data_IF_158546792525
#
_entry.id   IF_158546792525
#
_cell.length_a   1.000
_cell.length_b   1.000
_cell.length_c   1.000
_cell.angle_alpha   90.00
_cell.angle_beta   90.00
_cell.angle_gamma   90.00
#
_symmetry.space_group_name_H-M   'P 1'
#
loop_
_entity.id
_entity.type
_entity.pdbx_description
1 polymer ?
#
# COMPACT_ATOMS: atom_id res chain seq x y z
N UNK A 1 5.02 11.72 -14.63
CA UNK A 1 4.29 10.41 -13.69
C UNK A 1 4.13 12.01 -12.55
N UNK A 2 2.99 12.26 -12.34
CA UNK A 2 3.10 13.25 -11.11
C UNK A 2 3.08 12.73 -9.83
N UNK A 3 3.63 12.14 -8.62
CA UNK A 3 3.17 11.90 -7.48
C UNK A 3 2.17 12.86 -6.87
N UNK A 4 0.97 11.92 -6.53
CA UNK A 4 -0.17 13.11 -5.71
C UNK A 4 -0.15 13.14 -4.19
N UNK A 5 0.26 11.78 -3.84
CA UNK A 5 0.35 11.96 -2.15
C UNK A 5 1.51 10.94 -1.61
N UNK A 6 1.67 11.26 -0.80
CA UNK A 6 3.36 10.79 -0.04
C UNK A 6 2.49 10.58 1.62
N UNK A 7 2.49 9.76 2.34
CA UNK A 7 2.06 9.27 3.26
C UNK A 7 3.20 8.75 4.11
N UNK A 8 3.49 9.06 5.19
CA UNK A 8 4.49 8.45 5.64
C UNK A 8 3.74 8.31 7.46
N UNK A 9 3.54 7.16 7.99
CA UNK A 9 3.08 6.81 9.23
C UNK A 9 4.38 5.65 9.88
N UNK A 10 4.68 6.66 11.06
CA UNK A 10 5.18 5.53 12.10
C UNK A 10 4.60 5.43 13.52
N UNK A 11 4.26 4.15 13.67
CA UNK A 11 3.36 3.47 14.85
C UNK A 11 4.50 2.80 15.86
N UNK A 12 4.19 2.98 16.98
CA UNK A 12 4.62 2.02 17.62
C UNK A 12 3.77 1.39 18.97
N UNK A 13 3.81 0.25 18.95
CA UNK A 13 2.82 -0.51 19.73
C UNK A 13 3.98 -1.69 20.91
N UNK A 14 3.27 -1.85 22.22
CA UNK A 14 3.97 -2.50 22.87
C UNK A 14 4.02 -4.02 23.17
N UNK A 15 2.45 -4.18 22.11
CA UNK A 15 2.66 -5.69 21.60
C UNK A 15 3.03 -5.74 19.99
N UNK A 16 3.05 -4.86 19.19
CA UNK A 16 3.25 -5.73 17.61
C UNK A 16 4.65 -4.77 17.65
N UNK A 17 5.13 -3.89 18.55
CA UNK A 17 6.31 -3.45 17.62
C UNK A 17 6.64 -1.89 17.67
N UNK A 18 7.43 -1.19 17.53
CA UNK A 18 8.04 -0.15 16.12
C UNK A 18 7.32 -0.70 14.83
N UNK A 19 6.31 0.39 13.74
CA UNK A 19 5.99 -0.22 13.13
C UNK A 19 6.39 1.03 11.85
N UNK A 20 6.38 0.84 10.67
CA UNK A 20 6.49 2.40 9.73
C UNK A 20 5.96 1.89 8.48
N UNK A 21 4.98 2.72 7.92
CA UNK A 21 4.43 2.47 6.33
C UNK A 21 4.89 3.84 5.56
N UNK A 22 4.88 3.69 4.57
CA UNK A 22 5.26 4.82 3.79
C UNK A 22 4.13 4.18 2.37
N UNK A 23 3.24 5.19 2.03
CA UNK A 23 1.97 5.05 1.11
C UNK A 23 2.36 6.13 0.05
N UNK A 24 2.81 6.18 -1.06
CA UNK A 24 3.06 6.50 -2.26
C UNK A 24 1.94 6.53 -3.56
N UNK A 25 0.81 7.54 -3.54
CA UNK A 25 -0.24 7.21 -4.72
C UNK A 25 -0.01 8.41 -5.59
N UNK A 26 0.26 8.05 -6.77
CA UNK A 26 0.32 8.67 -7.87
C UNK A 26 -0.96 9.66 -8.84
N UNK A 27 -0.99 10.52 -9.90
CA UNK A 27 -1.96 10.61 -10.28
C UNK A 27 -2.65 10.03 -11.21
N UNK A 28 -1.72 8.93 -11.86
CA UNK A 28 -1.99 8.14 -12.63
C UNK A 28 -3.50 6.34 -12.13
N UNK A 29 -3.40 6.77 -10.46
CA UNK A 29 -3.86 5.56 -10.05
C UNK A 29 -2.89 4.94 -9.48
N UNK A 30 -1.80 4.78 -9.82
CA UNK A 30 -0.82 4.15 -8.81
C UNK A 30 -0.66 4.42 -7.76
N UNK A 31 -0.53 3.05 -6.92
CA UNK A 31 -0.40 3.38 -4.99
C UNK A 31 0.46 2.53 -4.96
N UNK A 32 1.75 2.48 -3.85
CA UNK A 32 2.82 2.26 -3.48
C UNK A 32 2.46 2.46 -2.26
N UNK A 33 2.63 0.98 -1.89
CA UNK A 33 2.60 0.91 0.11
C UNK A 33 3.90 -0.04 0.62
N UNK A 34 5.00 0.55 1.33
CA UNK A 34 5.55 -0.27 2.03
C UNK A 34 5.60 -0.14 3.44
N UNK A 35 5.24 -1.28 4.46
CA UNK A 35 5.33 -1.53 5.18
C UNK A 35 6.25 -2.32 6.24
N UNK A 36 6.87 -1.79 6.70
CA UNK A 36 7.92 -2.27 7.85
C UNK A 36 7.64 -2.43 9.21
N UNK A 37 7.83 -3.67 9.75
CA UNK A 37 7.84 -4.23 10.89
C UNK A 37 9.38 -4.00 11.67
N UNK A 38 9.80 -3.34 12.85
CA UNK A 38 11.28 -3.55 13.33
C UNK A 38 10.49 -4.53 14.90
N UNK A 39 9.72 -5.21 14.93
CA UNK A 39 9.95 -6.49 15.58
C UNK A 39 9.70 -8.07 14.84
N UNK A 40 8.93 -7.79 14.02
CA UNK A 40 9.09 -8.97 13.28
C UNK A 40 9.89 -8.91 12.35
N UNK A 41 11.23 -7.93 12.07
CA UNK A 41 11.79 -7.70 11.14
C UNK A 41 10.67 -7.95 9.57
N UNK A 42 9.73 -7.84 9.63
CA UNK A 42 9.10 -8.77 8.32
C UNK A 42 8.57 -7.31 7.51
N UNK A 43 9.09 -7.34 6.44
CA UNK A 43 8.74 -6.24 5.12
C UNK A 43 7.57 -6.41 4.79
N UNK A 44 6.19 -5.72 4.47
CA UNK A 44 5.59 -6.11 3.16
C UNK A 44 5.33 -4.66 2.33
N UNK A 45 5.06 -5.44 1.20
CA UNK A 45 5.06 -4.45 0.01
C UNK A 45 3.87 -4.62 -0.75
N UNK A 46 3.18 -3.32 -0.73
CA UNK A 46 1.80 -3.47 -1.73
C UNK A 46 2.00 -2.83 -2.83
N UNK A 47 1.45 -3.19 -3.76
CA UNK A 47 1.69 -2.13 -5.25
C UNK A 47 0.13 -2.88 -5.83
N UNK A 48 -0.44 -0.89 -6.02
CA UNK A 48 -1.94 -1.25 -6.10
C UNK A 48 -2.12 0.07 -7.82
N UNK A 49 -2.78 -0.77 -8.61
CA UNK A 49 -2.96 -0.04 -9.62
C UNK A 49 -4.58 0.41 -9.95
N UNK A 50 -4.77 1.52 -9.67
CA UNK A 50 -6.43 2.04 -9.83
C UNK A 50 -6.20 2.39 -11.32
N UNK A 51 -6.11 1.07 -11.54
CA UNK A 51 -7.15 1.86 -13.21
C UNK A 51 -8.58 2.53 -13.36
N UNK A 52 -8.73 3.65 -13.07
CA UNK A 52 -9.63 4.49 -13.17
C UNK A 52 -10.63 3.82 -14.08
N UNK A 53 -11.03 2.72 -14.08
CA UNK A 53 -11.92 2.48 -14.97
C UNK A 53 -13.97 3.24 -14.55
N UNK A 54 -13.95 4.47 -15.06
CA UNK A 54 -14.78 5.00 -15.22
C UNK A 54 -15.44 4.67 -16.02
N UNK A 55 -16.46 3.03 -16.04
CA UNK A 55 -16.69 2.37 -17.29
C UNK A 55 -16.98 1.06 -16.86
N UNK A 56 -16.89 0.57 -15.97
CA UNK A 56 -17.79 -0.70 -15.08
C UNK A 56 -16.62 -1.73 -15.68
N UNK A 57 -17.23 -3.24 -15.01
CA UNK A 57 -17.03 -4.22 -15.00
C UNK A 57 -15.23 -4.79 -14.97
N UNK A 58 -14.93 -4.98 -13.53
CA UNK A 58 -14.31 -6.64 -13.48
C UNK A 58 -13.63 -6.34 -12.18
N UNK A 59 -14.08 -6.78 -11.23
CA UNK A 59 -13.40 -7.44 -9.79
C UNK A 59 -12.67 -8.55 -10.22
N UNK A 60 -11.51 -8.45 -10.89
CA UNK A 60 -11.28 -9.93 -11.10
C UNK A 60 -10.32 -10.46 -9.56
N UNK A 61 -11.38 -11.12 -8.47
CA UNK A 61 -11.22 -11.44 -7.78
C UNK A 61 -10.15 -13.01 -7.73
N UNK A 62 -8.96 -13.23 -8.28
CA UNK A 62 -8.47 -14.41 -8.15
C UNK A 62 -8.24 -15.26 -7.46
N UNK A 63 -9.13 -15.86 -6.68
CA UNK A 63 -8.82 -17.50 -6.06
C UNK A 63 -8.21 -18.60 -6.92
N UNK A 64 -6.92 -18.63 -6.73
CA UNK A 64 -5.70 -19.96 -6.63
C UNK A 64 -6.29 -20.90 -5.70
N UNK A 65 -7.32 -21.57 -6.06
CA UNK A 65 -7.29 -22.77 -5.44
C UNK A 65 -6.74 -23.89 -5.42
#
# INVERSE_FOLDING_TARGET
MKMSNLSLGLSYNADAGLGMNVNTNFTSGLGLGLDYNFKSKDYTANASYDLNNIGGKKWANVNLG
#
